data_IF_174021685064
#
_entry.id   IF_174021685064
#
_cell.length_a   1.000
_cell.length_b   1.000
_cell.length_c   1.000
_cell.angle_alpha   90.00
_cell.angle_beta   90.00
_cell.angle_gamma   90.00
#
_symmetry.space_group_name_H-M   'P 1'
#
loop_
_entity.id
_entity.type
_entity.pdbx_description
1 polymer ?
#
# COMPACT_ATOMS: atom_id res chain seq x y z
N UNK A 1 -4.45 -16.95 -6.95
CA UNK A 1 -5.27 -15.65 -8.03
C UNK A 1 -5.02 -15.99 -9.50
N UNK A 2 -5.77 -15.42 -10.33
CA UNK A 2 -5.65 -15.50 -11.63
C UNK A 2 -4.85 -15.51 -12.88
N UNK A 3 -4.07 -14.56 -12.23
CA UNK A 3 -2.84 -13.93 -13.31
C UNK A 3 -1.79 -14.17 -11.86
N UNK A 4 -0.66 -15.10 -12.22
CA UNK A 4 0.87 -15.08 -11.84
C UNK A 4 1.61 -13.76 -11.52
N UNK A 5 1.40 -12.53 -10.73
CA UNK A 5 2.16 -11.34 -10.43
C UNK A 5 2.98 -11.62 -9.63
N UNK A 6 4.35 -10.31 -9.67
CA UNK A 6 5.18 -10.24 -8.43
C UNK A 6 5.14 -8.75 -8.79
N UNK A 7 5.78 -8.32 -7.63
CA UNK A 7 6.41 -6.29 -6.95
C UNK A 7 4.68 -5.82 -7.15
N UNK A 8 3.71 -6.65 -6.77
CA UNK A 8 2.65 -6.08 -6.35
C UNK A 8 2.18 -5.87 -5.13
N UNK A 9 1.09 -4.83 -4.82
CA UNK A 9 0.44 -4.04 -3.75
C UNK A 9 -0.68 -4.97 -3.35
N UNK A 10 -0.50 -5.56 -1.95
CA UNK A 10 -1.55 -6.27 -1.10
C UNK A 10 -2.27 -5.63 -0.11
N UNK A 11 -3.62 -5.93 0.39
CA UNK A 11 -4.04 -5.18 1.56
C UNK A 11 -5.40 -6.33 1.83
N UNK A 12 -5.70 -6.39 3.17
CA UNK A 12 -7.26 -6.76 3.45
C UNK A 12 -7.77 -5.51 3.73
N UNK A 13 -9.15 -5.71 3.17
CA UNK A 13 -10.33 -4.65 3.13
C UNK A 13 -11.65 -5.28 3.34
N UNK A 14 -12.37 -5.28 4.75
CA UNK A 14 -13.76 -6.00 4.96
C UNK A 14 -13.50 -7.40 4.60
N UNK A 15 -12.18 -7.74 5.16
CA UNK A 15 -12.10 -9.46 5.01
C UNK A 15 -12.03 -10.02 3.59
N UNK A 16 -11.71 -9.46 2.90
CA UNK A 16 -11.13 -9.52 1.49
C UNK A 16 -9.91 -9.49 1.06
N UNK A 17 -8.68 -9.83 0.23
CA UNK A 17 -7.75 -9.82 0.36
C UNK A 17 -7.75 -8.96 -1.27
N UNK A 18 -7.15 -8.12 -1.23
CA UNK A 18 -6.44 -7.67 -2.84
C UNK A 18 -5.62 -7.57 -3.17
N UNK A 19 -5.25 -7.62 -3.77
CA UNK A 19 -4.01 -7.83 -4.82
C UNK A 19 -3.82 -6.58 -6.17
N UNK A 20 -2.92 -5.56 -6.42
CA UNK A 20 -3.20 -4.62 -6.99
C UNK A 20 -1.50 -4.13 -7.69
N UNK A 21 -1.51 -4.22 -9.36
CA UNK A 21 -0.66 -3.98 -10.29
C UNK A 21 0.24 -5.01 -10.44
N UNK A 22 1.70 -4.61 -10.23
CA UNK A 22 3.10 -5.62 -10.50
C UNK A 22 3.43 -5.75 -11.72
N UNK A 23 4.21 -7.15 -11.92
CA UNK A 23 4.57 -7.25 -13.43
C UNK A 23 4.11 -9.13 -13.27
N UNK A 24 3.61 -9.27 -14.34
CA UNK A 24 3.08 -10.86 -15.43
C UNK A 24 4.20 -11.15 -15.27
N UNK A 25 4.35 -12.70 -15.41
CA UNK A 25 5.37 -13.75 -15.43
C UNK A 25 6.91 -13.31 -16.69
N UNK A 26 6.34 -12.73 -17.46
CA UNK A 26 7.05 -12.32 -18.57
C UNK A 26 7.81 -10.75 -18.72
N UNK A 27 7.65 -10.48 -16.94
CA UNK A 27 7.96 -9.21 -16.54
C UNK A 27 6.91 -7.84 -17.21
N UNK A 28 6.06 -7.97 -18.21
CA UNK A 28 5.12 -7.07 -18.43
C UNK A 28 4.30 -6.16 -16.98
N UNK A 29 4.24 -4.87 -17.66
CA UNK A 29 2.99 -4.10 -16.50
C UNK A 29 1.67 -4.83 -16.27
N UNK A 30 1.49 -5.65 -15.32
CA UNK A 30 0.06 -5.24 -15.38
C UNK A 30 -1.04 -4.02 -15.20
N UNK A 31 -1.92 -4.04 -15.97
CA UNK A 31 -2.97 -3.31 -15.17
C UNK A 31 -4.37 -4.02 -14.84
N UNK A 32 -4.29 -3.98 -13.22
CA UNK A 32 -5.43 -4.75 -13.09
C UNK A 32 -5.39 -4.92 -11.76
N UNK A 33 -6.25 -5.12 -11.09
CA UNK A 33 -6.31 -5.94 -9.70
C UNK A 33 -7.37 -6.70 -9.35
N UNK A 34 -6.88 -7.88 -8.53
CA UNK A 34 -7.96 -8.89 -8.43
C UNK A 34 -8.47 -8.91 -6.68
N UNK A 35 -9.30 -9.27 -6.27
CA UNK A 35 -9.78 -9.61 -5.44
C UNK A 35 -9.84 -11.22 -4.59
N UNK A 36 -9.86 -11.36 -3.91
CA UNK A 36 -9.90 -12.55 -3.20
C UNK A 36 -10.70 -12.38 -1.84
N UNK A 37 -12.46 -13.20 -2.25
CA UNK A 37 -12.59 -14.12 -1.44
C UNK A 37 -12.91 -15.20 -0.41
N UNK A 38 -11.96 -15.47 1.03
CA UNK A 38 -12.20 -16.16 1.36
C UNK A 38 -13.27 -17.24 1.94
N UNK A 39 -14.63 -16.43 2.10
CA UNK A 39 -15.58 -17.81 1.94
C UNK A 39 -16.32 -18.99 0.55
N UNK A 40 -15.87 -17.98 -0.53
CA UNK A 40 -15.67 -18.81 -1.64
C UNK A 40 -14.61 -19.29 -2.43
N UNK A 41 -13.62 -19.20 -1.87
CA UNK A 41 -12.18 -19.88 -2.21
C UNK A 41 -12.57 -19.22 -3.81
N UNK A 42 -12.43 -17.79 -3.87
CA UNK A 42 -12.22 -16.98 -5.19
C UNK A 42 -11.37 -16.14 -5.33
N UNK A 43 -10.87 -15.85 -6.27
CA UNK A 43 -10.16 -14.41 -7.24
C UNK A 43 -11.04 -14.26 -7.87
N UNK A 44 -11.13 -12.78 -7.89
CA UNK A 44 -12.22 -12.27 -9.29
C UNK A 44 -11.29 -10.95 -9.67
N UNK A 45 -11.28 -10.93 -10.82
CA UNK A 45 -10.46 -9.46 -11.30
C UNK A 45 -11.41 -8.50 -11.32
N UNK A 46 -10.57 -7.50 -10.79
CA UNK A 46 -11.81 -5.88 -10.82
C UNK A 46 -11.09 -5.28 -12.00
N UNK A 47 -11.60 -4.11 -12.61
CA UNK A 47 -10.84 -3.41 -13.46
C UNK A 47 -10.21 -2.49 -12.26
N UNK A 48 -8.91 -2.09 -12.48
CA UNK A 48 -7.82 -0.90 -12.00
C UNK A 48 -7.29 -0.26 -12.78
N UNK A 49 -7.14 1.18 -12.34
CA UNK A 49 -6.66 2.19 -13.42
C UNK A 49 -4.94 2.07 -12.83
N UNK A 50 -4.33 1.26 -11.61
CA UNK A 50 -3.65 1.41 -10.70
C UNK A 50 -2.21 -0.05 -11.86
N UNK A 51 -2.12 0.89 -12.57
CA UNK A 51 -0.12 0.55 -13.49
C UNK A 51 0.88 0.25 -12.92
N UNK A 52 1.14 0.32 -11.41
CA UNK A 52 2.10 0.46 -10.62
C UNK A 52 2.76 -0.87 -10.48
N UNK A 53 4.36 -0.64 -10.51
CA UNK A 53 4.86 -1.62 -10.35
C UNK A 53 5.75 -1.36 -8.93
N UNK A 54 5.62 -2.37 -8.16
CA UNK A 54 6.48 -1.96 -6.70
C UNK A 54 5.68 -0.68 -6.02
N UNK A 55 4.27 -1.45 -6.12
CA UNK A 55 3.53 -0.14 -5.19
C UNK A 55 3.33 -0.69 -4.14
N UNK A 56 2.59 -0.08 -3.13
CA UNK A 56 2.20 -0.93 -1.93
C UNK A 56 0.30 -0.67 -1.69
N UNK A 57 -0.03 -1.35 -1.21
CA UNK A 57 -1.34 -0.90 -0.74
C UNK A 57 -2.15 -1.15 1.01
N UNK A 58 -3.27 -0.33 1.26
CA UNK A 58 -3.86 -0.81 2.92
C UNK A 58 -5.44 -0.54 2.47
N UNK A 59 -5.66 -1.28 3.16
CA UNK A 59 -7.14 -0.89 3.51
C UNK A 59 -7.16 -0.31 4.86
N UNK A 60 -8.27 0.87 4.66
CA UNK A 60 -8.38 1.87 5.33
C UNK A 60 -9.24 1.89 5.18
N UNK A 61 -10.57 2.13 6.56
CA UNK A 61 -12.01 2.64 6.33
C UNK A 61 -13.09 1.80 5.11
N UNK A 62 -12.92 0.88 5.24
CA UNK A 62 -13.29 -0.01 4.00
C UNK A 62 -13.37 0.09 2.50
N UNK A 63 -12.14 1.34 2.42
CA UNK A 63 -11.28 1.15 0.92
C UNK A 63 -10.13 1.15 1.01
N UNK A 64 -9.65 0.59 -0.22
CA UNK A 64 -8.58 0.09 -0.73
C UNK A 64 -7.64 1.62 -1.44
N UNK A 65 -6.44 1.55 -0.81
CA UNK A 65 -5.36 2.85 -0.88
C UNK A 65 -4.08 1.95 -1.92
N UNK A 66 -3.94 2.42 -2.86
CA UNK A 66 -3.11 1.97 -4.15
C UNK A 66 -2.37 3.49 -3.88
N UNK A 67 -0.88 3.05 -3.87
CA UNK A 67 0.23 4.53 -3.74
C UNK A 67 1.66 3.61 -4.07
N UNK A 68 2.17 4.40 -4.37
CA UNK A 68 3.75 4.59 -4.73
C UNK A 68 3.73 3.47 -5.94
N UNK A 69 5.02 3.13 -6.36
CA UNK A 69 5.60 2.17 -7.36
C UNK A 69 5.74 3.14 -8.41
N UNK A 70 6.13 2.49 -9.84
CA UNK A 70 6.44 3.41 -11.09
C UNK A 70 5.28 2.65 -11.66
N UNK A 71 5.04 3.54 -12.65
CA UNK A 71 4.16 3.44 -13.93
C UNK A 71 4.79 3.89 -15.03
N UNK A 72 4.50 3.15 -16.53
CA UNK A 72 5.20 3.74 -17.61
C UNK A 72 5.06 4.89 -18.11
N UNK A 73 3.64 5.05 -17.48
CA UNK A 73 3.05 6.63 -17.76
C UNK A 73 3.66 7.54 -16.94
N UNK A 74 4.08 7.43 -15.89
CA UNK A 74 4.27 8.99 -15.17
C UNK A 74 6.20 8.78 -14.95
N UNK A 75 6.83 9.64 -16.05
CA UNK A 75 8.20 9.64 -15.80
C UNK A 75 8.16 10.62 -14.67
N UNK A 76 8.21 10.46 -13.42
CA UNK A 76 8.86 10.70 -12.26
C UNK A 76 8.17 10.15 -11.07
N UNK A 77 8.45 10.38 -9.61
CA UNK A 77 8.25 10.11 -8.30
C UNK A 77 6.74 10.78 -7.82
N UNK A 78 5.89 10.17 -8.63
CA UNK A 78 4.26 10.43 -8.53
C UNK A 78 3.56 10.12 -7.56
N UNK A 79 3.24 11.01 -6.75
CA UNK A 79 2.43 10.91 -5.09
C UNK A 79 0.61 10.92 -4.99
N UNK A 80 0.67 10.18 -6.75
CA UNK A 80 -1.05 9.81 -6.54
C UNK A 80 -1.11 8.91 -5.69
N UNK A 81 -2.58 8.91 -5.35
CA UNK A 81 -3.07 7.47 -4.36
C UNK A 81 -4.11 7.37 -5.43
N UNK A 82 -4.37 5.61 -5.85
CA UNK A 82 -5.25 5.44 -6.15
C UNK A 82 -6.39 4.88 -5.17
N UNK A 83 -7.67 4.86 -5.30
CA UNK A 83 -8.34 4.51 -3.60
C UNK A 83 -9.97 3.81 -4.25
N UNK A 84 -10.13 2.70 -4.11
CA UNK A 84 -10.79 1.94 -4.58
C UNK A 84 -11.70 1.72 -3.48
N UNK A 85 -13.26 1.98 -4.08
CA UNK A 85 -14.32 1.72 -3.03
C UNK A 85 -15.61 0.78 -3.46
N UNK A 86 -14.43 -0.63 -2.48
CA UNK A 86 -15.89 -1.99 -2.78
C UNK A 86 -17.14 -1.70 -2.97
N UNK A 87 -18.02 -0.79 -2.02
CA UNK A 87 -19.02 -0.32 -2.21
C UNK A 87 -19.42 0.18 -3.26
N UNK A 88 -18.61 1.05 -4.35
CA UNK A 88 -19.35 1.75 -5.59
C UNK A 88 -18.57 0.94 -6.63
N UNK A 89 -18.04 -0.14 -6.49
CA UNK A 89 -17.18 -0.65 -7.56
C UNK A 89 -16.81 0.49 -8.18
N UNK A 90 -15.89 2.05 -7.88
CA UNK A 90 -15.10 2.78 -8.49
C UNK A 90 -13.65 2.98 -7.84
N UNK A 91 -12.84 3.53 -8.61
CA UNK A 91 -11.81 4.02 -8.25
C UNK A 91 -11.84 5.90 -8.23
N UNK A 92 -10.82 6.39 -7.61
CA UNK A 92 -10.84 7.51 -7.53
C UNK A 92 -9.24 8.38 -7.26
N UNK A 93 -8.73 9.03 -7.95
CA UNK A 93 -7.61 9.35 -7.37
C UNK A 93 -7.24 11.06 -6.24
N UNK A 94 -6.84 10.71 -5.52
CA UNK A 94 -5.74 11.77 -4.80
C UNK A 94 -4.43 11.81 -5.10
N UNK A 95 -4.35 13.41 -4.33
CA UNK A 95 -2.69 13.79 -4.34
C UNK A 95 -2.24 13.60 -3.04
N UNK A 96 -0.69 14.00 -3.01
CA UNK A 96 -0.17 13.81 -1.49
C UNK A 96 0.30 12.69 -0.76
N UNK A 97 -0.20 10.92 -1.89
CA UNK A 97 0.54 9.96 -1.07
C UNK A 97 2.21 10.01 -1.10
N UNK A 98 2.68 8.86 -0.31
CA UNK A 98 3.77 8.51 -0.36
C UNK A 98 4.50 7.41 -1.92
N UNK A 99 5.60 8.02 -2.11
CA UNK A 99 6.21 7.54 -3.36
C UNK A 99 6.98 5.73 -3.69
N UNK A 100 7.62 5.97 -2.38
CA UNK A 100 8.12 4.68 -2.23
C UNK A 100 8.34 4.27 -0.71
N UNK A 101 8.06 3.20 -0.26
CA UNK A 101 7.89 2.53 1.24
C UNK A 101 8.59 1.49 1.73
N UNK A 102 9.72 1.60 2.41
CA UNK A 102 10.46 0.23 2.92
C UNK A 102 9.67 -0.59 3.96
N UNK A 103 8.26 0.16 4.77
CA UNK A 103 7.34 -0.49 5.36
C UNK A 103 6.15 -0.02 5.35
N UNK A 104 4.93 -0.60 5.80
CA UNK A 104 3.68 0.03 5.51
C UNK A 104 3.12 -0.64 6.81
N UNK A 105 1.98 -0.07 7.52
CA UNK A 105 0.73 -1.17 8.17
C UNK A 105 -0.27 -0.02 8.39
N UNK A 106 -1.52 -0.56 9.08
CA UNK A 106 -2.91 0.26 9.47
C UNK A 106 -2.62 0.10 11.05
N UNK A 107 -2.41 1.44 11.35
CA UNK A 107 -2.89 1.05 13.00
C UNK A 107 -4.38 2.47 12.92
N UNK A 108 -5.30 1.69 13.84
CA UNK A 108 -6.56 2.09 13.83
C UNK A 108 -7.27 2.31 12.63
N UNK A 109 -7.08 4.07 11.67
CA UNK A 109 -7.68 4.57 10.96
C UNK A 109 -6.83 5.11 9.82
N UNK A 110 -5.32 4.89 10.41
CA UNK A 110 -4.02 5.62 10.24
C UNK A 110 -3.28 4.29 9.41
N UNK A 111 -2.84 5.05 8.29
CA UNK A 111 -1.46 4.71 7.37
C UNK A 111 -0.16 5.09 8.26
N UNK A 112 0.64 4.19 8.52
CA UNK A 112 2.22 4.41 8.99
C UNK A 112 2.92 3.46 8.11
N UNK A 113 4.08 4.50 7.60
CA UNK A 113 5.05 4.24 6.57
C UNK A 113 6.34 4.67 7.05
N UNK A 114 7.13 4.00 6.28
CA UNK A 114 8.93 4.32 6.37
C UNK A 114 9.38 4.70 4.91
N UNK A 115 9.19 6.17 4.69
CA UNK A 115 9.55 6.13 3.14
C UNK A 115 11.16 5.93 3.54
N UNK A 116 11.49 5.25 1.59
CA UNK A 116 12.75 4.86 1.43
C UNK A 116 13.70 5.78 1.53
N UNK A 117 13.66 7.48 1.35
CA UNK A 117 14.35 8.26 1.35
C UNK A 117 14.91 8.57 2.98
N UNK A 118 13.67 8.56 3.93
CA UNK A 118 13.77 8.76 5.45
C UNK A 118 13.58 7.76 6.63
N UNK A 119 14.36 7.40 6.46
CA UNK A 119 13.99 6.10 7.42
C UNK A 119 13.90 6.59 9.33
N UNK A 120 14.35 7.46 9.43
CA UNK A 120 14.38 7.98 10.73
C UNK A 120 13.50 8.39 11.18
N UNK A 121 12.04 9.14 10.32
CA UNK A 121 11.00 9.42 10.50
C UNK A 121 9.66 8.60 10.04
N UNK A 122 9.01 8.08 10.70
CA UNK A 122 7.29 7.84 10.63
C UNK A 122 6.54 8.52 10.19
N UNK A 123 6.29 8.27 8.54
CA UNK A 123 5.21 8.86 8.08
C UNK A 123 3.69 8.23 8.16
N UNK A 124 2.41 8.93 8.88
CA UNK A 124 1.54 8.71 9.07
C UNK A 124 0.52 9.62 8.29
N UNK A 125 -0.22 9.01 7.92
CA UNK A 125 -1.60 9.49 6.96
C UNK A 125 -3.04 9.24 7.51
N UNK A 126 -3.57 10.70 7.48
CA UNK A 126 -4.60 10.54 8.01
C UNK A 126 -5.55 10.76 6.52
N UNK A 127 -6.97 9.33 6.52
CA UNK A 127 -7.34 9.37 5.51
C UNK A 127 -8.61 10.40 5.79
N UNK A 128 -8.86 11.03 6.93
CA UNK A 128 -10.07 12.11 6.71
C UNK A 128 -9.78 13.41 6.47
N UNK A 129 -8.79 13.68 6.55
CA UNK A 129 -8.27 15.33 5.77
C UNK A 129 -7.03 14.99 4.85
N UNK A 130 -6.73 14.44 4.62
CA UNK A 130 -5.84 13.75 3.31
C UNK A 130 -4.83 14.48 4.00
N UNK A 131 -3.99 14.15 5.37
CA UNK A 131 -2.44 14.77 5.42
C UNK A 131 -1.95 14.05 6.35
N UNK A 132 -0.38 14.20 5.92
CA UNK A 132 0.56 13.40 6.43
C UNK A 132 0.96 13.98 7.95
N UNK A 133 1.58 13.59 8.96
CA UNK A 133 2.21 13.71 10.48
C UNK A 133 3.69 12.79 10.43
N UNK A 134 4.79 13.48 10.21
CA UNK A 134 6.19 12.92 10.00
C UNK A 134 6.42 13.21 12.23
N UNK A 135 6.79 11.42 12.52
CA UNK A 135 7.39 11.70 13.82
C UNK A 135 8.50 10.90 13.74
N UNK A 136 9.18 10.98 14.39
CA UNK A 136 10.75 10.68 14.71
C UNK A 136 10.86 9.43 15.34
N UNK A 137 11.26 8.63 14.69
CA UNK A 137 11.62 6.38 15.37
C UNK A 137 12.51 6.96 16.23
N UNK A 138 13.00 6.69 17.33
CA UNK A 138 13.87 6.38 18.71
C UNK A 138 14.54 5.60 18.61
N UNK A 139 16.12 5.49 17.15
CA UNK A 139 16.68 4.42 17.05
C UNK A 139 17.78 4.36 18.32
N UNK A 140 17.47 4.03 19.63
CA UNK A 140 18.35 4.17 20.68
C UNK A 140 19.58 3.02 20.62
N UNK A 141 20.62 3.01 19.92
CA UNK A 141 21.80 2.14 20.01
C UNK A 141 21.73 1.40 18.90
N UNK A 142 20.61 1.51 18.18
CA UNK A 142 20.86 0.55 16.18
C UNK A 142 21.27 1.64 15.46
N UNK A 143 22.41 1.00 14.76
CA UNK A 143 22.64 0.75 13.33
C UNK A 143 21.46 0.99 12.28
N UNK A 144 20.86 -0.53 12.38
CA UNK A 144 20.13 -0.71 11.64
C UNK A 144 18.84 0.39 11.51
N UNK A 145 18.34 1.15 10.44
CA UNK A 145 17.86 2.25 9.99
C UNK A 145 16.26 1.56 9.38
N UNK A 146 16.69 0.39 8.75
CA UNK A 146 15.50 -0.70 8.00
C UNK A 146 14.51 -1.36 9.13
N UNK A 147 13.00 -1.40 8.72
CA UNK A 147 12.50 -1.93 9.59
C UNK A 147 11.12 -2.99 9.40
N UNK A 148 10.53 -3.52 9.72
CA UNK A 148 9.36 -4.32 9.03
C UNK A 148 8.12 -4.07 10.36
N UNK A 149 6.64 -3.62 9.94
CA UNK A 149 5.80 -3.55 11.14
C UNK A 149 5.42 -4.37 11.22
N UNK A 150 4.72 -4.42 12.31
CA UNK A 150 3.58 -5.23 12.88
C UNK A 150 2.88 -4.45 13.58
N UNK A 151 1.70 -4.85 14.39
CA UNK A 151 0.51 -4.63 14.72
C UNK A 151 0.24 -4.99 16.13
N UNK A 152 -0.01 -4.43 17.49
CA UNK A 152 -0.36 -5.31 18.57
C UNK A 152 -1.17 -4.51 19.58
N UNK A 153 -2.07 -5.14 20.19
CA UNK A 153 -2.83 -4.27 21.26
C UNK A 153 -2.79 -3.14 21.08
N UNK A 154 -3.29 -2.03 20.09
CA UNK A 154 -2.68 -0.66 19.34
C UNK A 154 -1.57 -0.15 19.13
N UNK A 155 -0.92 -0.65 19.07
CA UNK A 155 0.44 -0.22 18.93
C UNK A 155 0.92 -0.64 17.94
N UNK A 156 2.39 0.27 16.67
CA UNK A 156 2.92 0.04 15.87
C UNK A 156 4.54 -0.48 16.47
N UNK A 157 4.57 -2.42 16.37
CA UNK A 157 5.74 -2.08 16.50
C UNK A 157 6.87 -2.61 15.16
N UNK A 158 7.88 -2.18 15.50
CA UNK A 158 9.07 -2.01 14.35
C UNK A 158 9.88 -3.08 14.71
N UNK A 159 9.96 -3.93 14.07
CA UNK A 159 11.19 -4.72 13.90
C UNK A 159 12.82 -4.81 12.65
N UNK A 160 13.90 -4.56 13.55
CA UNK A 160 14.65 -4.31 12.40
C UNK A 160 15.24 -5.09 11.71
N UNK A 161 15.52 -4.78 10.32
CA UNK A 161 15.68 -5.67 9.64
C UNK A 161 17.15 -6.23 9.41
#
# INVERSE_FOLDING_TARGET
MNVGRYDFARAEVNGLIYAAGGCGADGESLSGAEVYDPESDKWTVIESEATKVGCFACGVEGKLYVMGGRSSFTIGNSRFVDVYSPERHTWCQMKNGCVMVTAHAVLGKKLCCMEWKNERKLAIFNPEDNSWKMVPVPVTGSSSVSFRFGILDGKLLLFPL
#
